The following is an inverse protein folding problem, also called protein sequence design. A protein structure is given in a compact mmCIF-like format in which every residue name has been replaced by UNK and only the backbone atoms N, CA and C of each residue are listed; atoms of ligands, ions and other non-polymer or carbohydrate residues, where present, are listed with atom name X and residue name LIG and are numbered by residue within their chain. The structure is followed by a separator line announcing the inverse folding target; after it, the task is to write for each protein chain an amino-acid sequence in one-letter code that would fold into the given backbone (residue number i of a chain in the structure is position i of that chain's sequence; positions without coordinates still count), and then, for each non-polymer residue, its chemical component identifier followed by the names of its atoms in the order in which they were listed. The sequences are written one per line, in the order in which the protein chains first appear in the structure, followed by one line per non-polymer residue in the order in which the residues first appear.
data_IF_318912389841
#
_entry.id   IF_318912389841
#
_cell.length_a   1.000
_cell.length_b   1.000
_cell.length_c   1.000
_cell.angle_alpha   90.00
_cell.angle_beta   90.00
_cell.angle_gamma   90.00
#
_symmetry.space_group_name_H-M   'P 1'
#
loop_
_entity.id
_entity.type
_entity.pdbx_description
1 polymer ?
#
# COMPACT_ATOMS: atom_id res chain seq x y z
N UNK A 1 3.11 -0.67 1.72
CA UNK A 1 3.04 0.69 1.93
C UNK A 1 1.52 0.63 2.73
N UNK A 2 1.44 1.76 3.97
CA UNK A 2 -0.06 1.17 5.13
C UNK A 2 -0.22 2.34 4.20
N UNK A 3 -1.99 2.61 4.52
CA UNK A 3 -3.36 3.48 4.07
C UNK A 3 -2.38 4.45 2.87
N UNK A 4 -2.39 3.83 1.84
CA UNK A 4 -1.97 4.14 0.37
C UNK A 4 -2.76 5.57 0.09
N UNK A 5 -4.21 5.55 0.70
CA UNK A 5 -5.44 6.30 0.14
C UNK A 5 -5.36 6.53 -1.39
N UNK A 6 -5.16 7.79 -1.83
CA UNK A 6 -5.78 7.83 -4.08
C UNK A 6 -4.10 7.91 -4.40
N UNK A 7 -2.88 6.89 -3.57
CA UNK A 7 -1.50 6.93 -3.62
C UNK A 7 -0.77 7.36 -4.18
N UNK A 8 -1.11 9.02 -3.73
CA UNK A 8 0.51 9.82 -4.06
C UNK A 8 1.78 9.21 -4.00
N UNK A 9 1.83 8.59 -2.48
CA UNK A 9 3.10 7.89 -2.14
C UNK A 9 3.32 7.24 -2.91
N UNK A 10 2.67 6.04 -3.20
CA UNK A 10 2.94 4.62 -4.23
C UNK A 10 3.03 5.36 -5.89
N UNK A 11 2.80 5.82 -5.94
CA UNK A 11 3.19 6.17 -7.49
C UNK A 11 4.67 6.84 -7.41
N UNK A 12 5.04 7.68 -6.27
CA UNK A 12 6.08 8.06 -6.16
C UNK A 12 7.41 6.90 -5.93
N UNK A 13 7.03 6.28 -5.34
CA UNK A 13 7.02 4.60 -5.18
C UNK A 13 7.72 3.53 -6.56
N UNK A 14 6.75 3.69 -6.98
CA UNK A 14 6.31 2.52 -8.34
C UNK A 14 7.58 3.32 -9.59
N UNK A 15 7.28 4.44 -9.77
CA UNK A 15 8.33 5.44 -10.61
C UNK A 15 9.89 5.49 -10.17
N UNK A 16 10.14 5.06 -8.84
CA UNK A 16 11.30 4.55 -8.49
C UNK A 16 12.16 3.02 -8.47
N UNK A 17 11.25 2.54 -9.10
CA UNK A 17 11.54 1.36 -9.86
C UNK A 17 10.96 -0.17 -8.43
N UNK A 18 10.40 0.43 -7.55
CA UNK A 18 9.89 -0.11 -6.21
C UNK A 18 8.99 -1.11 -6.55
N UNK A 19 8.66 -2.85 -6.03
CA UNK A 19 7.57 -3.27 -6.17
C UNK A 19 6.70 -2.78 -4.81
N UNK A 20 5.76 -2.38 -4.92
CA UNK A 20 4.92 -2.08 -3.67
C UNK A 20 3.68 -2.81 -3.33
N UNK A 21 3.36 -3.46 -2.23
CA UNK A 21 2.46 -3.79 -1.66
C UNK A 21 1.23 -3.18 -0.92
N UNK A 22 0.23 -2.45 -1.21
CA UNK A 22 -0.54 -1.56 -0.33
C UNK A 22 -1.42 -2.22 0.68
N UNK A 23 -1.54 -2.34 1.80
CA UNK A 23 -2.34 -2.91 2.54
C UNK A 23 -3.22 -0.89 3.12
N UNK A 24 -4.54 -1.23 2.47
CA UNK A 24 -5.74 -0.06 2.73
C UNK A 24 -6.83 -0.70 3.54
N UNK A 25 -7.36 -0.18 4.36
CA UNK A 25 -8.77 -0.50 5.07
C UNK A 25 -9.47 -0.17 4.29
N UNK A 26 -9.65 0.32 3.98
CA UNK A 26 -11.18 1.55 2.87
C UNK A 26 -11.07 0.75 1.25
N UNK A 27 -12.39 -0.43 1.50
CA UNK A 27 -12.41 -1.23 0.30
C UNK A 27 -12.89 0.09 -0.74
N UNK A 28 -12.91 1.51 -0.80
CA UNK A 28 -13.60 2.05 -2.09
C UNK A 28 -12.08 2.55 -2.35
N UNK A 29 -11.17 3.13 -1.92
CA UNK A 29 -9.40 3.55 -1.59
C UNK A 29 -9.03 2.16 -3.08
N UNK A 30 -8.95 1.28 -1.61
CA UNK A 30 -8.23 0.01 -2.47
C UNK A 30 -8.61 -0.27 -3.79
N UNK A 31 -9.75 -0.15 -3.88
CA UNK A 31 -10.51 -0.85 -4.99
C UNK A 31 -10.18 0.44 -5.96
N UNK A 32 -9.89 1.75 -6.10
CA UNK A 32 -9.45 2.83 -7.07
C UNK A 32 -8.11 3.00 -7.30
N UNK A 33 -7.53 2.64 -6.04
CA UNK A 33 -5.76 2.60 -6.43
C UNK A 33 -4.85 2.19 -7.28
N UNK A 34 -5.21 0.49 -7.79
CA UNK A 34 -5.19 0.56 -9.04
C UNK A 34 -5.00 1.06 -10.37
N UNK A 35 -6.74 1.92 -10.28
CA UNK A 35 -6.74 2.43 -11.73
C UNK A 35 -6.12 4.20 -11.77
N UNK A 36 -5.94 4.20 -10.28
CA UNK A 36 -5.33 5.78 -10.26
C UNK A 36 -3.91 5.52 -10.69
N UNK A 37 -3.06 4.49 -10.17
CA UNK A 37 -1.72 4.45 -10.67
C UNK A 37 -1.81 4.06 -12.12
N UNK A 38 -2.72 3.18 -13.00
CA UNK A 38 -2.64 3.22 -14.19
C UNK A 38 -2.86 3.96 -14.86
N UNK A 39 -3.25 4.73 -14.51
CA UNK A 39 -3.84 6.47 -15.87
C UNK A 39 -2.95 6.86 -15.73
N UNK A 40 -1.69 6.95 -14.61
CA UNK A 40 -0.72 7.83 -14.28
C UNK A 40 0.24 6.99 -14.93
N UNK A 41 0.72 5.87 -14.90
CA UNK A 41 1.80 5.25 -15.42
C UNK A 41 1.22 3.09 -15.48
N UNK A 42 0.99 3.41 -16.88
CA UNK A 42 0.73 1.82 -17.32
C UNK A 42 1.54 0.31 -17.10
N UNK A 43 2.83 0.47 -17.02
CA UNK A 43 3.44 -0.31 -16.47
C UNK A 43 4.01 -0.45 -15.04
N UNK A 44 3.79 0.40 -14.28
CA UNK A 44 3.95 0.84 -12.69
C UNK A 44 2.83 -0.16 -12.57
N UNK A 45 2.06 -0.29 -12.94
CA UNK A 45 0.88 -1.09 -11.97
C UNK A 45 0.87 -2.12 -11.90
N UNK A 46 1.51 -2.92 -12.61
CA UNK A 46 2.09 -4.45 -12.40
C UNK A 46 2.97 -4.80 -11.32
N UNK A 47 3.82 -3.41 -10.68
CA UNK A 47 4.77 -3.75 -9.49
C UNK A 47 3.87 -3.67 -8.45
N UNK A 48 2.00 -2.86 -8.57
CA UNK A 48 1.78 -3.16 -7.26
C UNK A 48 1.00 -4.33 -7.20
N UNK A 49 0.78 -4.41 -5.62
CA UNK A 49 0.04 -5.46 -5.30
C UNK A 49 -1.17 -4.51 -4.24
N UNK A 50 -2.35 -4.69 -4.10
CA UNK A 50 -3.04 -4.06 -3.26
C UNK A 50 -3.87 -5.38 -2.47
N UNK A 51 -3.89 -5.11 -0.84
CA UNK A 51 -4.37 -5.92 -0.21
C UNK A 51 -5.66 -4.80 0.66
N UNK A 52 -6.78 -5.33 0.70
CA UNK A 52 -8.18 -4.60 1.53
C UNK A 52 -8.02 -5.19 2.95
N UNK A 53 -7.19 -4.61 3.50
CA UNK A 53 -6.89 -4.90 5.43
C UNK A 53 -6.72 -3.97 6.09
N UNK A 54 -7.21 -4.61 7.25
CA UNK A 54 -6.99 -3.68 8.45
C UNK A 54 -5.48 -4.12 8.78
N UNK A 55 -4.15 -2.98 9.18
CA UNK A 55 -3.05 -3.10 9.40
C UNK A 55 -2.99 -3.85 10.67
N UNK A 56 -3.95 -3.31 12.08
CA UNK A 56 -4.12 -3.82 12.97
C UNK A 56 -4.14 -5.34 13.06
N UNK A 57 -4.55 -6.04 12.52
CA UNK A 57 -4.85 -7.62 12.35
C UNK A 57 -4.39 -8.22 11.35
N UNK A 58 -3.18 -7.50 10.47
CA UNK A 58 -2.05 -7.59 9.52
C UNK A 58 -1.44 -9.06 9.93
N UNK A 59 -1.05 -10.28 9.42
CA UNK A 59 -0.23 -11.08 9.53
C UNK A 59 1.05 -11.37 8.48
N UNK A 60 1.76 -11.83 8.89
CA UNK A 60 2.44 -12.42 7.83
C UNK A 60 2.61 -13.22 6.80
N UNK A 61 1.46 -14.41 7.35
CA UNK A 61 0.80 -15.24 6.67
C UNK A 61 -0.17 -14.36 5.11
N UNK A 62 -0.39 -13.42 5.30
CA UNK A 62 -1.20 -12.40 4.78
C UNK A 62 -0.51 -11.73 3.31
N UNK A 63 1.09 -12.08 4.00
CA UNK A 63 1.97 -11.44 2.12
C UNK A 63 2.48 -12.55 1.66
N UNK A 64 2.58 -12.52 0.45
CA UNK A 64 3.21 -13.79 -0.18
C UNK A 64 4.67 -13.28 -0.54
N UNK A 65 5.28 -12.29 -0.44
CA UNK A 65 6.92 -12.13 -0.31
C UNK A 65 6.76 -11.34 0.82
N UNK A 66 8.17 -11.59 1.32
CA UNK A 66 8.26 -10.44 2.69
C UNK A 66 9.20 -9.36 2.29
N UNK A 67 8.87 -7.88 2.68
CA UNK A 67 9.00 -6.30 2.25
C UNK A 67 10.42 -6.43 2.80
N UNK A 68 11.41 -6.08 2.11
CA UNK A 68 12.39 -5.24 2.42
C UNK A 68 12.07 -3.79 3.40
N UNK A 69 11.32 -3.36 3.14
CA UNK A 69 11.28 -2.43 3.60
C UNK A 69 9.76 -1.85 3.94
N UNK A 70 8.83 -1.47 5.34
CA UNK A 70 7.67 -0.65 5.39
C UNK A 70 7.88 0.50 5.65
N UNK A 71 6.76 1.20 4.53
CA UNK A 71 6.62 2.82 4.83
C UNK A 71 4.64 2.60 4.98
N UNK A 72 4.51 4.05 5.32
CA UNK A 72 3.53 4.63 5.79
C UNK A 72 2.80 6.07 6.13
N UNK A 73 1.97 6.52 5.73
CA UNK A 73 1.70 8.27 6.00
C UNK A 73 0.60 7.89 7.16
N UNK A 74 0.31 7.60 8.44
CA UNK A 74 -0.23 7.60 8.98
C UNK A 74 -0.77 8.25 10.38
N UNK A 75 -2.22 8.72 10.71
CA UNK A 75 -1.77 9.57 11.42
C UNK A 75 -1.52 8.64 13.12
N UNK A 76 -1.31 9.31 14.05
CA UNK A 76 -0.76 8.80 15.10
C UNK A 76 -1.44 7.82 15.84
N UNK A 77 -2.16 7.69 16.12
CA UNK A 77 -4.04 6.93 16.51
C UNK A 77 -3.74 5.50 16.35
N UNK A 78 -3.18 5.21 14.78
CA UNK A 78 -2.47 3.93 14.40
C UNK A 78 -1.35 3.77 13.84
N UNK A 79 -0.28 4.98 13.61
CA UNK A 79 0.82 4.40 13.61
C UNK A 79 1.48 3.55 14.74
N UNK A 80 1.32 4.27 15.86
CA UNK A 80 1.62 3.86 17.56
C UNK A 80 1.17 2.04 17.58
N UNK A 81 0.06 1.89 17.71
CA UNK A 81 -0.01 0.34 17.76
C UNK A 81 -0.18 -0.30 16.45
N UNK A 82 0.24 -0.35 15.38
CA UNK A 82 0.93 -0.73 14.32
C UNK A 82 2.30 -1.45 14.50
N UNK A 83 3.05 -0.21 15.48
CA UNK A 83 4.40 -0.57 15.77
C UNK A 83 4.96 -1.57 16.79
N UNK A 84 3.66 -1.41 17.76
CA UNK A 84 4.03 -2.14 19.23
C UNK A 84 3.76 -3.72 18.66
#
# INVERSE_FOLDING_TARGET
EVGPGLGSLTLALLDRGARVTAVEIDPVLANQLPTTIATHSHREVNRLTVLNRDILTFKQSDMTDMPTAMVANLPYNVAVPALL
#
